data_IF_126023669107
#
_entry.id   IF_126023669107
#
_cell.length_a   1.000
_cell.length_b   1.000
_cell.length_c   1.000
_cell.angle_alpha   90.00
_cell.angle_beta   90.00
_cell.angle_gamma   90.00
#
_symmetry.space_group_name_H-M   'P 1'
#
loop_
_entity.id
_entity.type
_entity.pdbx_description
1 polymer ?
#
# COMPACT_ATOMS: atom_id res chain seq x y z
N UNK A 1 1.75 1.64 31.92
CA UNK A 1 3.12 1.74 30.97
C UNK A 1 3.71 2.37 30.03
N UNK A 2 2.77 3.80 30.22
CA UNK A 2 3.60 5.34 30.02
C UNK A 2 4.61 5.49 30.94
N UNK A 3 3.75 5.54 32.01
CA UNK A 3 4.99 5.79 33.41
C UNK A 3 6.31 5.38 33.69
N UNK A 4 6.97 4.14 32.84
CA UNK A 4 7.95 3.41 33.09
C UNK A 4 8.98 3.54 32.12
N UNK A 5 8.55 4.20 31.12
CA UNK A 5 9.26 4.54 29.94
C UNK A 5 10.31 5.94 30.56
N UNK A 6 9.59 6.89 31.24
CA UNK A 6 10.46 7.70 32.71
C UNK A 6 11.17 7.67 32.94
N UNK A 7 11.34 6.55 33.76
CA UNK A 7 12.52 5.54 34.99
C UNK A 7 13.50 5.31 34.58
N UNK A 8 13.45 4.97 32.93
CA UNK A 8 15.20 4.27 32.62
C UNK A 8 16.27 5.37 32.10
N UNK A 9 17.12 4.89 33.16
CA UNK A 9 18.12 6.19 33.12
C UNK A 9 20.12 5.87 32.23
N UNK A 10 19.34 4.75 31.43
CA UNK A 10 20.20 4.44 30.34
C UNK A 10 20.18 4.52 28.68
N UNK A 11 20.51 4.50 27.86
CA UNK A 11 20.16 4.42 26.59
C UNK A 11 20.00 2.95 25.89
N UNK A 12 20.93 2.29 26.62
CA UNK A 12 20.55 0.80 25.95
C UNK A 12 18.95 0.20 26.76
N UNK A 13 18.82 0.14 27.81
CA UNK A 13 17.71 -0.45 28.40
C UNK A 13 16.28 0.28 27.73
N UNK A 14 16.59 1.52 27.12
CA UNK A 14 15.35 2.50 26.70
C UNK A 14 15.00 1.44 25.46
N UNK A 15 15.96 1.02 24.73
CA UNK A 15 16.28 0.62 23.16
C UNK A 15 15.61 -0.98 23.46
N UNK A 16 15.62 -1.91 24.62
CA UNK A 16 15.35 -3.22 25.11
C UNK A 16 13.35 -2.75 25.54
N UNK A 17 13.46 -2.40 25.74
CA UNK A 17 11.99 -1.69 26.58
C UNK A 17 10.83 -1.59 24.83
N UNK A 18 11.67 -0.66 23.78
CA UNK A 18 11.06 -0.46 22.79
C UNK A 18 11.02 -1.39 22.03
N UNK A 19 12.01 -2.26 21.97
CA UNK A 19 11.87 -3.33 20.83
C UNK A 19 10.82 -4.66 21.83
N UNK A 20 11.05 -4.66 23.33
CA UNK A 20 9.84 -6.09 23.51
C UNK A 20 8.36 -5.56 23.58
N UNK A 21 8.04 -4.11 23.91
CA UNK A 21 6.96 -3.05 23.56
C UNK A 21 6.51 -3.64 22.06
N UNK A 22 7.11 -3.21 20.86
CA UNK A 22 7.35 -3.23 19.34
C UNK A 22 6.76 -4.92 19.08
N UNK A 23 7.42 -5.64 20.02
CA UNK A 23 7.38 -7.27 19.58
C UNK A 23 5.85 -7.57 20.50
N UNK A 24 5.13 -6.71 21.51
CA UNK A 24 4.00 -7.12 22.08
C UNK A 24 2.81 -6.77 21.23
N UNK A 25 3.04 -5.71 20.60
CA UNK A 25 2.09 -5.04 19.39
C UNK A 25 2.14 -5.98 18.13
N UNK A 26 2.82 -6.75 17.72
CA UNK A 26 2.71 -7.48 16.69
C UNK A 26 1.93 -8.75 17.34
N UNK A 27 2.29 -9.14 18.44
CA UNK A 27 1.74 -10.33 19.07
C UNK A 27 -0.09 -10.13 19.29
N UNK A 28 -0.72 -8.56 19.52
CA UNK A 28 -1.60 -8.38 20.15
C UNK A 28 -2.32 -7.98 18.95
N UNK A 29 -2.05 -7.60 17.96
CA UNK A 29 -2.46 -7.20 16.51
C UNK A 29 -2.50 -9.22 15.70
N UNK A 30 -1.84 -9.80 15.81
CA UNK A 30 -2.24 -10.88 15.08
C UNK A 30 -3.01 -11.63 15.94
N UNK A 31 -3.10 -11.85 17.54
CA UNK A 31 -3.99 -11.87 18.17
C UNK A 31 -5.42 -11.60 17.83
N UNK A 32 -5.71 -9.86 17.66
CA UNK A 32 -6.66 -10.00 17.43
C UNK A 32 -7.70 -10.01 15.62
N UNK A 33 -6.25 -10.25 14.86
CA UNK A 33 -6.75 -10.55 13.61
C UNK A 33 -7.68 -11.99 13.65
N UNK A 34 -6.58 -13.27 14.50
CA UNK A 34 -6.90 -14.16 14.56
C UNK A 34 -8.43 -14.69 15.33
N UNK A 35 -8.44 -13.53 16.22
CA UNK A 35 -10.14 -13.96 16.85
C UNK A 35 -10.78 -13.38 16.25
N UNK A 36 -11.01 -12.81 15.04
CA UNK A 36 -11.49 -11.66 14.26
C UNK A 36 -12.05 -10.71 14.89
N UNK A 37 -11.50 -9.86 15.56
CA UNK A 37 -11.68 -8.40 16.55
C UNK A 37 -11.24 -7.27 15.85
N UNK A 38 -12.22 -7.59 14.78
CA UNK A 38 -11.79 -6.18 13.90
C UNK A 38 -11.88 -4.77 14.29
N UNK A 39 -12.99 -4.67 15.64
CA UNK A 39 -13.11 -3.39 16.05
C UNK A 39 -11.99 -2.76 16.97
N UNK A 40 -11.05 -4.10 17.61
CA UNK A 40 -9.91 -3.45 18.30
C UNK A 40 -8.82 -3.10 17.28
N UNK A 41 -8.59 -3.55 15.96
CA UNK A 41 -7.58 -2.63 15.03
C UNK A 41 -6.95 -1.97 15.07
N UNK A 42 -8.02 -0.99 14.79
CA UNK A 42 -7.80 0.48 14.51
C UNK A 42 -6.99 1.21 15.89
N UNK A 43 -7.30 0.45 17.54
CA UNK A 43 -6.96 0.98 18.68
C UNK A 43 -5.93 0.40 18.67
N UNK A 44 -4.89 -0.75 17.82
CA UNK A 44 -3.79 -1.15 18.05
C UNK A 44 -2.93 -0.41 16.92
N UNK A 45 -3.35 -0.14 16.00
CA UNK A 45 -2.45 0.26 14.83
C UNK A 45 -2.35 1.96 15.40
N UNK A 46 -3.47 2.49 16.16
CA UNK A 46 -3.44 4.02 17.03
C UNK A 46 -1.99 4.10 17.85
N UNK A 47 -2.22 3.09 19.08
CA UNK A 47 -0.67 2.66 19.78
C UNK A 47 -0.02 2.50 18.90
N UNK A 48 0.10 1.86 18.12
CA UNK A 48 1.55 1.81 17.27
C UNK A 48 2.14 2.56 16.90
N UNK A 49 1.05 3.51 15.98
CA UNK A 49 1.78 5.04 15.26
C UNK A 49 2.77 5.63 16.11
N UNK A 50 2.97 5.90 17.10
CA UNK A 50 3.94 6.37 17.77
C UNK A 50 5.68 6.13 17.76
N UNK A 51 5.59 4.27 17.89
CA UNK A 51 6.38 3.37 17.84
C UNK A 51 6.74 2.92 16.63
N UNK A 52 5.67 3.49 15.67
CA UNK A 52 6.44 2.88 14.09
C UNK A 52 7.48 2.63 13.66
N UNK A 53 7.91 1.16 13.13
CA UNK A 53 8.87 1.26 12.02
C UNK A 53 9.09 0.35 11.01
N UNK A 54 9.96 0.28 10.41
CA UNK A 54 9.62 -0.53 9.17
C UNK A 54 9.21 -1.92 9.70
N UNK A 55 10.06 -2.65 10.26
CA UNK A 55 9.95 -3.78 11.12
C UNK A 55 8.32 -4.18 11.44
N UNK A 56 7.49 -3.69 12.56
CA UNK A 56 6.70 -3.54 12.67
C UNK A 56 5.43 -3.64 11.89
N UNK A 57 5.74 -2.62 10.95
CA UNK A 57 4.60 -1.97 9.85
C UNK A 57 5.05 -3.75 9.06
N UNK A 58 5.81 -3.74 8.56
CA UNK A 58 5.98 -5.19 7.62
C UNK A 58 5.79 -6.24 8.36
N UNK A 59 5.50 -6.76 9.18
CA UNK A 59 4.70 -7.37 10.43
C UNK A 59 3.33 -7.14 10.61
N UNK A 60 2.75 -6.33 10.60
CA UNK A 60 1.23 -6.10 10.39
C UNK A 60 1.05 -6.12 9.48
N UNK A 61 1.73 -5.78 7.60
CA UNK A 61 1.01 -6.13 6.51
C UNK A 61 0.93 -7.46 6.66
N UNK A 62 2.25 -7.82 6.78
CA UNK A 62 2.49 -9.71 6.47
C UNK A 62 1.65 -10.62 7.46
N UNK A 63 1.03 -10.26 8.25
CA UNK A 63 -0.38 -10.85 9.34
C UNK A 63 -1.28 -10.77 8.57
N UNK A 64 -1.82 -9.17 8.31
CA UNK A 64 -3.19 -9.53 7.38
C UNK A 64 -3.31 -9.59 5.99
N UNK A 65 -2.59 -9.49 5.43
CA UNK A 65 -2.59 -10.54 4.02
C UNK A 65 -2.17 -11.95 4.11
N UNK A 66 -1.73 -12.48 5.35
CA UNK A 66 -1.42 -13.66 5.50
C UNK A 66 -3.02 -14.53 6.17
N UNK A 67 -3.79 -13.97 6.85
CA UNK A 67 -5.05 -14.12 7.57
C UNK A 67 -5.60 -14.64 7.29
N UNK A 68 -5.97 -14.76 5.87
CA UNK A 68 -7.51 -15.31 5.27
C UNK A 68 -8.64 -14.80 6.15
N UNK A 69 -8.82 -13.49 6.44
CA UNK A 69 -9.72 -12.63 6.32
C UNK A 69 -10.51 -12.39 5.13
N UNK A 70 -11.70 -12.38 5.19
CA UNK A 70 -12.56 -11.33 4.07
C UNK A 70 -11.96 -10.38 3.33
N UNK A 71 -11.87 -10.27 2.22
CA UNK A 71 -11.13 -9.38 1.31
C UNK A 71 -11.33 -7.66 1.89
N UNK A 72 -12.90 -7.18 2.22
CA UNK A 72 -12.86 -6.10 2.54
C UNK A 72 -12.13 -5.75 4.19
N UNK A 73 -12.20 -6.28 5.13
CA UNK A 73 -11.37 -6.50 5.87
C UNK A 73 -9.71 -6.05 5.90
N UNK A 74 -9.48 -7.16 5.00
CA UNK A 74 -7.83 -7.05 4.93
C UNK A 74 -7.58 -5.81 4.06
N UNK A 75 -8.12 -5.30 2.77
CA UNK A 75 -8.17 -3.97 1.90
C UNK A 75 -8.26 -2.53 2.96
N UNK A 76 -9.33 -2.85 4.08
CA UNK A 76 -9.32 -1.76 5.18
C UNK A 76 -7.80 -1.65 6.36
N UNK A 77 -7.74 -2.56 6.77
CA UNK A 77 -6.30 -2.53 7.80
C UNK A 77 -5.64 -2.40 6.81
N UNK A 78 -4.98 -2.59 5.62
CA UNK A 78 -3.73 -2.38 4.91
C UNK A 78 -3.68 -1.24 4.44
N UNK A 79 -4.82 -0.32 3.95
CA UNK A 79 -5.35 0.92 4.30
C UNK A 79 -4.75 2.04 5.31
N UNK A 80 -5.49 1.58 6.38
CA UNK A 80 -5.30 1.86 7.48
C UNK A 80 -3.74 2.35 8.12
N UNK A 81 -3.13 1.10 8.08
CA UNK A 81 -1.47 1.18 8.16
C UNK A 81 -0.48 2.10 7.26
N UNK A 82 -0.99 1.97 5.60
CA UNK A 82 -0.36 2.66 4.74
C UNK A 82 -0.92 4.40 5.22
N UNK A 83 -1.84 4.51 5.89
CA UNK A 83 -1.97 6.13 5.51
C UNK A 83 -1.14 6.19 7.34
N UNK A 84 -1.49 5.69 8.03
CA UNK A 84 -0.65 5.78 9.27
C UNK A 84 0.72 6.40 9.26
N UNK A 85 1.07 5.96 8.37
CA UNK A 85 2.73 5.24 8.02
C UNK A 85 2.68 6.91 7.69
N UNK A 86 1.86 7.54 6.44
CA UNK A 86 2.47 8.44 5.28
C UNK A 86 2.43 9.77 6.45
N UNK A 87 0.91 9.82 7.81
CA UNK A 87 0.51 11.01 8.20
C UNK A 87 1.61 11.20 9.49
N UNK A 88 2.68 9.99 10.37
CA UNK A 88 3.26 10.02 11.11
C UNK A 88 4.38 9.52 11.28
N UNK A 89 5.33 9.83 10.61
CA UNK A 89 7.11 9.39 10.41
C UNK A 89 7.32 9.65 12.00
N UNK A 90 7.42 8.44 12.66
CA UNK A 90 8.04 8.35 13.81
C UNK A 90 9.51 8.71 13.91
N UNK A 91 10.62 9.05 15.06
CA UNK A 91 11.47 9.66 14.91
C UNK A 91 12.52 8.05 14.61
N UNK A 92 11.93 6.95 15.04
CA UNK A 92 12.70 6.03 14.30
C UNK A 92 12.67 4.90 13.09
N UNK A 93 12.06 5.60 12.07
CA UNK A 93 11.33 5.42 10.66
C UNK A 93 12.63 5.85 9.94
N UNK A 94 12.84 4.59 9.20
CA UNK A 94 13.93 4.79 7.98
C UNK A 94 13.31 4.79 6.84
N UNK A 95 12.22 5.88 6.51
CA UNK A 95 11.44 5.69 5.03
C UNK A 95 12.16 5.13 4.07
N UNK A 96 13.73 4.73 4.28
CA UNK A 96 13.69 3.98 2.70
C UNK A 96 13.74 2.70 2.33
N UNK A 97 13.57 1.86 3.76
CA UNK A 97 13.35 0.65 3.73
C UNK A 97 12.07 -0.05 3.52
N UNK A 98 11.15 0.60 3.70
CA UNK A 98 9.83 0.55 3.67
C UNK A 98 9.18 1.29 2.57
N UNK A 99 9.89 2.35 2.10
CA UNK A 99 9.21 2.94 0.78
C UNK A 99 9.89 1.60 -0.41
N UNK A 100 10.61 0.61 -0.27
CA UNK A 100 11.03 -0.57 -1.22
C UNK A 100 10.04 -1.27 -1.48
N UNK A 101 9.41 -1.75 0.12
CA UNK A 101 8.35 -3.19 -0.07
C UNK A 101 7.06 -2.65 -0.45
N UNK A 102 6.86 -1.15 -0.37
CA UNK A 102 5.22 -0.50 -0.64
C UNK A 102 4.84 -0.53 -2.31
N UNK A 103 5.29 -0.56 -3.33
CA UNK A 103 5.25 -1.35 -4.33
C UNK A 103 4.32 -2.21 -4.75
N UNK A 104 5.36 -3.69 -3.48
CA UNK A 104 4.51 -4.92 -3.46
C UNK A 104 3.45 -4.73 -2.54
N UNK A 105 3.63 -4.10 -1.69
CA UNK A 105 1.99 -4.12 -0.69
C UNK A 105 0.68 -3.36 -1.32
N UNK A 106 1.13 -1.93 -2.30
CA UNK A 106 -0.24 -1.99 -3.35
C UNK A 106 -0.63 -2.97 -3.88
N UNK A 107 0.37 -3.37 -4.54
CA UNK A 107 -0.11 -4.57 -5.89
C UNK A 107 -0.89 -5.81 -5.18
N UNK A 108 -0.10 -5.85 -3.70
CA UNK A 108 -1.29 -6.68 -3.09
C UNK A 108 -2.65 -6.46 -2.77
N UNK A 109 -2.65 -4.66 -2.25
CA UNK A 109 -4.13 -4.62 -1.66
C UNK A 109 -5.10 -4.34 -3.13
N UNK A 110 -4.22 -4.06 -4.33
CA UNK A 110 -5.49 -3.57 -5.59
C UNK A 110 -5.89 -4.96 -5.79
N UNK A 111 -5.10 -6.18 -5.66
CA UNK A 111 -5.24 -7.50 -6.11
C UNK A 111 -7.01 -7.96 -5.34
N UNK A 112 -6.51 -7.84 -3.79
CA UNK A 112 -7.68 -8.05 -2.61
C UNK A 112 -9.13 -6.79 -2.78
N UNK A 113 -8.87 -5.49 -3.40
CA UNK A 113 -9.79 -4.65 -3.65
C UNK A 113 -10.75 -5.15 -4.81
N UNK A 114 -9.67 -5.68 -6.13
CA UNK A 114 -10.59 -6.64 -7.41
C UNK A 114 -11.41 -7.61 -6.59
N UNK A 115 -10.67 -8.67 -6.01
CA UNK A 115 -11.65 -10.01 -5.11
C UNK A 115 -13.07 -8.87 -4.34
N UNK A 116 -12.82 -8.44 -3.31
CA UNK A 116 -13.41 -7.66 -2.76
C UNK A 116 -15.07 -7.24 -3.67
N UNK A 117 -14.40 -7.23 -4.93
CA UNK A 117 -15.71 -5.81 -5.94
C UNK A 117 -15.68 -4.65 -5.29
N UNK A 118 -14.37 -4.31 -4.34
CA UNK A 118 -14.09 -3.05 -4.02
C UNK A 118 -13.51 -1.41 -4.61
N UNK A 119 -14.42 -1.59 -5.89
CA UNK A 119 -13.85 -0.82 -7.25
C UNK A 119 -13.14 0.34 -6.65
N UNK A 120 -13.95 0.95 -5.75
CA UNK A 120 -13.19 2.69 -5.18
C UNK A 120 -12.37 2.43 -4.33
N UNK A 121 -11.72 1.34 -3.37
CA UNK A 121 -10.41 1.25 -2.94
C UNK A 121 -9.20 1.13 -4.24
N UNK A 122 -9.59 -0.05 -5.01
CA UNK A 122 -9.07 -0.30 -5.82
C UNK A 122 -8.04 0.52 -6.87
N UNK A 123 -8.91 1.80 -7.19
CA UNK A 123 -8.51 2.70 -8.29
C UNK A 123 -8.08 3.76 -6.98
N UNK A 124 -8.41 4.19 -5.76
CA UNK A 124 -7.47 4.87 -4.87
C UNK A 124 -5.92 4.30 -4.61
N UNK A 125 -5.96 3.22 -4.86
CA UNK A 125 -4.57 2.66 -4.81
C UNK A 125 -3.63 2.80 -5.98
N UNK A 126 -4.31 2.90 -7.19
CA UNK A 126 -3.88 3.09 -8.53
C UNK A 126 -3.69 4.66 -8.49
N UNK A 127 -4.52 5.68 -8.12
CA UNK A 127 -3.91 7.00 -7.44
C UNK A 127 -2.71 7.31 -6.82
N UNK A 128 -2.68 6.30 -5.89
CA UNK A 128 -1.39 6.48 -4.79
C UNK A 128 0.00 6.09 -5.28
N UNK A 129 -0.51 4.71 -6.29
CA UNK A 129 0.98 4.42 -7.17
C UNK A 129 1.13 5.48 -7.78
N UNK A 130 0.70 6.33 -8.49
CA UNK A 130 0.74 7.68 -9.66
C UNK A 130 1.49 8.18 -8.85
N UNK A 131 1.08 8.77 -7.83
CA UNK A 131 1.79 9.85 -6.40
C UNK A 131 2.99 9.45 -6.45
N UNK A 132 3.40 8.04 -6.00
CA UNK A 132 4.81 7.52 -5.95
C UNK A 132 5.21 7.51 -6.61
N UNK A 133 5.00 6.99 -7.81
CA UNK A 133 5.53 7.46 -9.04
C UNK A 133 6.07 8.30 -9.63
N UNK A 134 5.55 9.19 -9.56
CA UNK A 134 5.52 11.16 -9.62
C UNK A 134 6.68 11.48 -8.81
N UNK A 135 6.32 11.47 -7.60
CA UNK A 135 7.41 11.85 -5.84
C UNK A 135 8.63 11.68 -6.20
N UNK A 136 8.87 10.02 -6.49
CA UNK A 136 10.01 9.36 -6.45
C UNK A 136 10.78 10.36 -8.39
N UNK A 137 10.37 10.50 -9.04
CA UNK A 137 10.47 11.32 -10.46
C UNK A 137 11.13 11.83 -10.17
N UNK A 138 11.15 13.58 -9.60
CA UNK A 138 11.21 14.74 -9.56
C UNK A 138 12.28 14.98 -8.76
N UNK A 139 13.20 14.09 -7.95
CA UNK A 139 13.96 14.34 -6.98
C UNK A 139 15.35 13.55 -7.31
N UNK A 140 16.29 13.93 -8.13
CA UNK A 140 17.32 12.85 -8.44
C UNK A 140 18.24 12.25 -7.14
N UNK A 141 18.01 13.36 -6.57
CA UNK A 141 18.82 12.66 -4.58
C UNK A 141 18.13 11.49 -3.91
N UNK A 142 17.22 11.76 -4.66
CA UNK A 142 16.07 10.69 -3.43
C UNK A 142 16.34 9.20 -4.00
N UNK A 143 16.19 7.86 -2.37
CA UNK A 143 16.86 6.81 -2.26
C UNK A 143 15.36 6.13 -3.18
N UNK A 144 14.44 6.25 -3.52
CA UNK A 144 13.18 5.55 -4.18
C UNK A 144 12.55 5.89 -5.66
N UNK A 145 13.14 4.90 -6.22
CA UNK A 145 12.24 5.25 -7.20
C UNK A 145 11.48 3.96 -7.46
N UNK A 146 9.84 4.13 -8.15
CA UNK A 146 9.00 2.99 -8.33
C UNK A 146 9.33 1.99 -8.90
N UNK A 147 9.58 1.27 -8.93
CA UNK A 147 9.73 -0.06 -10.06
C UNK A 147 8.92 -0.22 -11.45
N UNK A 148 9.40 -0.26 -12.15
CA UNK A 148 8.64 -0.19 -13.55
C UNK A 148 7.70 -1.54 -14.03
N UNK A 149 8.60 -3.00 -13.12
CA UNK A 149 7.57 -4.21 -12.99
C UNK A 149 6.19 -3.58 -12.63
N UNK A 150 6.24 -2.92 -11.89
CA UNK A 150 4.95 -2.77 -10.52
C UNK A 150 4.28 -2.22 -11.38
N UNK A 151 4.86 -0.64 -12.39
CA UNK A 151 3.59 -0.30 -12.76
C UNK A 151 3.57 -0.65 -14.60
N UNK A 152 3.95 -1.26 -15.11
CA UNK A 152 3.55 -2.16 -16.29
C UNK A 152 2.31 -2.96 -15.96
N UNK A 153 2.55 -3.93 -14.67
CA UNK A 153 1.46 -4.76 -14.24
C UNK A 153 0.31 -4.32 -13.77
N UNK A 154 0.45 -2.90 -12.99
CA UNK A 154 -0.63 -2.18 -12.24
C UNK A 154 -1.61 -1.59 -13.89
N UNK A 155 -0.95 -1.00 -14.60
CA UNK A 155 -0.97 -0.22 -16.14
C UNK A 155 -2.19 -1.77 -16.86
N UNK A 156 -1.22 -2.84 -17.06
CA UNK A 156 -2.59 -3.84 -18.00
C UNK A 156 -3.28 -4.32 -16.86
N UNK A 157 -3.26 -4.26 -15.78
CA UNK A 157 -4.48 -4.99 -14.74
C UNK A 157 -5.84 -3.54 -15.11
N UNK A 158 -5.14 -2.31 -14.81
CA UNK A 158 -6.28 -1.46 -15.15
C UNK A 158 -6.91 -1.19 -16.67
N UNK A 159 -6.34 -1.76 -17.32
CA UNK A 159 -6.28 -1.77 -18.91
C UNK A 159 -7.39 -2.37 -18.94
N UNK A 160 -7.12 -3.89 -18.16
CA UNK A 160 -8.53 -5.58 -18.34
C UNK A 160 -9.28 -4.58 -17.81
N UNK A 161 -9.40 -4.53 -16.53
CA UNK A 161 -10.67 -3.75 -15.67
C UNK A 161 -11.70 -2.83 -16.77
N UNK A 162 -10.95 -1.69 -17.68
CA UNK A 162 -11.46 -0.65 -18.74
C UNK A 162 -12.09 -1.85 -19.80
N UNK A 163 -11.40 -3.02 -20.18
CA UNK A 163 -11.84 -3.76 -21.40
C UNK A 163 -13.44 -4.52 -20.75
N UNK A 164 -13.76 -5.15 -19.30
CA UNK A 164 -14.19 -5.36 -19.10
C UNK A 164 -15.52 -4.78 -18.86
N UNK A 165 -14.88 -3.44 -18.73
CA UNK A 165 -15.96 -2.53 -18.02
C UNK A 165 -16.90 -1.92 -19.43
N UNK A 166 -16.04 -1.99 -20.79
CA UNK A 166 -16.35 -1.74 -21.90
C UNK A 166 -17.59 -2.84 -22.59
N UNK A 167 -17.44 -4.36 -22.00
CA UNK A 167 -17.91 -5.53 -22.54
C UNK A 167 -19.53 -5.43 -21.71
N UNK A 168 -19.34 -4.65 -20.43
CA UNK A 168 -20.23 -4.11 -19.59
C UNK A 168 -21.04 -2.99 -19.86
N UNK A 169 -21.11 -2.52 -20.95
CA UNK A 169 -21.23 -1.30 -21.61
C UNK A 169 -21.47 -0.40 -20.44
N UNK A 170 -20.05 -0.26 -19.78
CA UNK A 170 -20.09 0.69 -18.90
C UNK A 170 -19.04 1.93 -19.03
N UNK A 171 -19.24 3.09 -20.16
CA UNK A 171 -18.82 3.33 -20.69
C UNK A 171 -18.04 4.58 -20.20
N UNK A 172 -18.62 5.32 -19.07
CA UNK A 172 -17.86 6.17 -18.04
C UNK A 172 -16.72 5.29 -17.34
N UNK A 173 -17.02 4.45 -16.48
CA UNK A 173 -15.93 3.71 -15.83
C UNK A 173 -14.71 3.24 -16.99
N UNK A 174 -15.39 2.78 -17.78
CA UNK A 174 -14.10 2.31 -19.22
C UNK A 174 -13.20 3.52 -19.34
N UNK A 175 -13.76 4.61 -19.29
CA UNK A 175 -12.96 5.86 -19.45
C UNK A 175 -12.12 6.39 -18.79
N UNK A 176 -12.20 5.93 -17.33
CA UNK A 176 -11.78 6.49 -15.87
C UNK A 176 -10.67 5.72 -16.11
N UNK A 177 -10.74 4.14 -16.13
CA UNK A 177 -10.33 3.25 -16.04
C UNK A 177 -8.94 2.73 -17.31
N UNK A 178 -9.18 3.51 -18.15
CA UNK A 178 -8.71 3.36 -19.27
C UNK A 178 -7.61 5.05 -19.25
N UNK A 179 -8.16 6.09 -18.73
CA UNK A 179 -6.94 6.86 -18.32
C UNK A 179 -6.24 6.65 -17.47
N UNK A 180 -6.33 6.31 -16.13
CA UNK A 180 -5.39 5.41 -15.10
C UNK A 180 -4.18 4.68 -15.96
N UNK A 181 -4.61 3.53 -16.34
CA UNK A 181 -3.73 2.77 -17.29
C UNK A 181 -2.85 3.39 -18.33
N UNK A 182 -2.81 4.45 -19.13
CA UNK A 182 -2.17 5.51 -19.91
C UNK A 182 -1.49 6.34 -18.88
N UNK A 183 -2.00 6.67 -17.81
CA UNK A 183 -1.33 7.64 -16.90
C UNK A 183 0.15 6.82 -16.50
N UNK A 184 -0.45 5.59 -15.92
CA UNK A 184 0.58 4.48 -15.41
C UNK A 184 1.63 4.11 -16.54
N UNK A 185 1.18 3.80 -17.77
CA UNK A 185 2.01 3.25 -18.67
C UNK A 185 2.87 4.46 -18.81
N UNK A 186 2.65 5.66 -18.57
CA UNK A 186 3.59 7.16 -19.28
C UNK A 186 4.62 7.42 -18.08
N UNK A 187 4.47 6.61 -16.98
CA UNK A 187 5.42 6.78 -15.85
C UNK A 187 6.40 6.02 -16.11
N UNK A 188 6.16 4.59 -17.04
CA UNK A 188 7.73 3.79 -17.25
C UNK A 188 9.12 4.31 -17.97
N UNK A 189 10.02 4.52 -17.12
CA UNK A 189 10.97 4.84 -17.65
C UNK A 189 11.40 3.76 -18.45
N UNK A 190 11.43 2.69 -18.33
CA UNK A 190 12.89 1.86 -19.42
C UNK A 190 12.30 0.88 -20.70
N UNK A 191 10.46 1.40 -20.98
CA UNK A 191 10.04 0.95 -22.25
C UNK A 191 10.23 1.78 -23.31
N UNK A 192 10.47 3.16 -23.34
CA UNK A 192 10.54 4.05 -24.20
C UNK A 192 9.02 4.57 -24.90
N UNK A 193 8.18 4.69 -23.86
CA UNK A 193 6.50 4.43 -24.15
C UNK A 193 5.98 3.52 -24.30
N UNK A 194 6.41 2.27 -24.87
CA UNK A 194 5.87 1.13 -25.31
C UNK A 194 4.61 0.63 -25.03
N UNK A 195 4.75 0.66 -23.78
CA UNK A 195 3.33 -0.08 -23.41
C UNK A 195 2.26 1.01 -23.38
N UNK A 196 2.31 2.03 -23.53
CA UNK A 196 1.29 3.12 -23.37
C UNK A 196 0.89 3.29 -24.94
N UNK A 197 1.62 3.14 -25.95
CA UNK A 197 1.61 3.46 -27.47
C UNK A 197 0.54 2.27 -27.92
N UNK A 198 0.61 0.87 -26.96
CA UNK A 198 0.46 -0.65 -27.21
C UNK A 198 -0.96 -0.17 -26.85
N UNK A 199 -1.28 -0.02 -25.52
CA UNK A 199 -2.52 0.33 -24.55
C UNK A 199 -3.27 1.92 -25.65
N UNK A 200 -3.02 2.72 -25.89
CA UNK A 200 -3.42 3.38 -26.52
C UNK A 200 -4.27 3.12 -28.36
N UNK A 201 -3.32 2.12 -28.85
CA UNK A 201 -3.99 1.49 -30.24
C UNK A 201 -4.72 0.31 -29.71
N UNK A 202 -5.12 -0.34 -28.76
CA UNK A 202 -6.06 -1.23 -28.35
C UNK A 202 -6.98 -0.55 -27.59
N UNK A 203 -7.43 0.27 -27.02
CA UNK A 203 -8.18 1.16 -26.88
C UNK A 203 -9.21 1.93 -27.88
N UNK A 204 -8.18 2.12 -28.47
CA UNK A 204 -8.71 3.40 -30.09
C UNK A 204 -9.40 1.79 -30.91
N UNK A 205 -9.43 0.72 -30.79
CA UNK A 205 -10.43 -0.40 -31.26
C UNK A 205 -11.37 -0.57 -30.85
N UNK A 206 -11.58 -0.52 -29.11
CA UNK A 206 -12.78 -0.53 -28.67
C UNK A 206 -13.38 0.57 -28.83
N UNK A 207 -13.47 1.87 -29.08
CA UNK A 207 -14.52 3.09 -29.27
C UNK A 207 -14.69 2.82 -31.07
#
# INVERSE_FOLDING_TARGET
MQAQLDTCNTTPERGVWTHKYRLLLALDFEAAINLKQWNDIPSIIDRASNMLNDKLCSAFLDCILRSGAPAPNIAQVVKDIICIFHSSPSPSFSAGAFHQKLPRYLRCLFQIALEAKDYSLAESVLHQAIVLARDGSADTDLPFVYPSDELKWLATMAFNRAVDLYIASADEDCRKWGEIAFTLADLIKDDGGALLRMLRQNYAKLM
#
